data_IF_732278141382
#
_entry.id   IF_732278141382
#
_cell.length_a   1.000
_cell.length_b   1.000
_cell.length_c   1.000
_cell.angle_alpha   90.00
_cell.angle_beta   90.00
_cell.angle_gamma   90.00
#
_symmetry.space_group_name_H-M   'P 1'
#
loop_
_entity.id
_entity.type
_entity.pdbx_description
1 polymer ?
#
# COMPACT_ATOMS: atom_id res chain seq x y z
N UNK A 1 4.39 4.49 23.27
CA UNK A 1 4.97 3.42 21.94
C UNK A 1 4.61 4.76 21.07
N UNK A 2 5.29 6.03 20.78
CA UNK A 2 5.34 6.45 19.49
C UNK A 2 5.11 5.28 17.93
N UNK A 3 4.32 5.21 17.49
CA UNK A 3 4.30 4.01 15.98
C UNK A 3 4.59 5.79 15.33
N UNK A 4 5.99 5.79 15.07
CA UNK A 4 6.49 6.78 13.56
C UNK A 4 5.85 6.42 12.47
N UNK A 5 4.90 6.48 11.43
CA UNK A 5 4.08 6.69 10.66
C UNK A 5 4.85 7.21 9.31
N UNK A 6 5.63 6.83 8.22
CA UNK A 6 6.02 7.12 7.22
C UNK A 6 4.86 7.17 5.65
N UNK A 7 4.22 8.22 5.63
CA UNK A 7 3.21 8.41 4.37
C UNK A 7 4.14 8.66 3.35
N UNK A 8 4.20 7.76 2.50
CA UNK A 8 4.72 7.89 1.18
C UNK A 8 3.26 8.06 -0.12
N UNK A 9 3.94 8.29 -0.88
CA UNK A 9 3.10 8.41 -2.43
C UNK A 9 3.37 7.05 -3.50
N UNK A 10 2.77 6.24 -4.01
CA UNK A 10 3.47 4.85 -4.84
C UNK A 10 2.34 4.93 -5.26
N UNK A 11 2.44 4.35 -6.34
CA UNK A 11 1.74 3.95 -7.46
C UNK A 11 1.77 1.94 -7.56
N UNK A 12 0.02 2.17 -7.48
CA UNK A 12 -0.28 0.58 -7.89
C UNK A 12 0.10 -0.04 -9.07
N UNK A 13 0.98 -0.98 -9.48
CA UNK A 13 1.40 -1.70 -10.92
C UNK A 13 0.09 -2.72 -10.73
N UNK A 14 -0.42 -3.15 -9.66
CA UNK A 14 -1.38 -4.65 -10.33
C UNK A 14 -2.31 -4.72 -9.36
N UNK A 15 -3.23 -5.78 -9.12
CA UNK A 15 -4.32 -5.79 -8.12
C UNK A 15 -4.27 -7.36 -7.93
N UNK A 16 -3.64 -7.94 -6.96
CA UNK A 16 -4.09 -9.19 -6.80
C UNK A 16 -5.52 -9.86 -6.18
N UNK A 17 -5.65 -10.88 -7.02
CA UNK A 17 -7.19 -11.37 -6.63
C UNK A 17 -7.32 -11.71 -5.38
N UNK A 18 -6.23 -11.80 -4.06
CA UNK A 18 -6.61 -12.14 -2.77
C UNK A 18 -7.18 -10.72 -2.18
N UNK A 19 -7.27 -9.76 -2.45
CA UNK A 19 -7.07 -8.52 -2.25
C UNK A 19 -6.46 -7.27 -2.13
N UNK A 20 -5.18 -8.23 -2.32
CA UNK A 20 -3.93 -7.41 -2.14
C UNK A 20 -3.50 -6.57 -2.80
N UNK A 21 -2.99 -5.56 -2.87
CA UNK A 21 -1.92 -4.50 -3.72
C UNK A 21 -0.47 -4.36 -3.97
N UNK A 22 0.19 -5.13 -5.05
CA UNK A 22 1.13 -4.54 -5.54
C UNK A 22 1.41 -3.14 -5.46
N UNK A 23 2.37 -2.49 -4.88
CA UNK A 23 2.55 -1.16 -4.84
C UNK A 23 3.77 -1.06 -5.44
N UNK A 24 4.70 -0.19 -6.21
CA UNK A 24 5.56 0.22 -5.87
C UNK A 24 6.07 1.36 -5.46
N UNK A 25 7.08 1.43 -4.84
CA UNK A 25 7.70 3.03 -4.18
C UNK A 25 8.45 3.52 -5.08
N UNK A 26 8.70 4.88 -5.38
CA UNK A 26 9.86 5.37 -6.13
C UNK A 26 11.37 5.34 -6.10
N UNK A 27 11.73 4.61 -4.86
CA UNK A 27 12.77 3.74 -4.22
C UNK A 27 13.01 2.14 -5.16
N UNK A 28 12.20 2.36 -6.10
CA UNK A 28 12.23 0.61 -6.56
C UNK A 28 12.10 -0.35 -5.77
N UNK A 29 11.62 -0.04 -4.54
CA UNK A 29 11.13 -1.62 -3.86
C UNK A 29 9.31 -1.66 -4.33
N UNK A 30 9.39 -2.89 -4.43
CA UNK A 30 8.12 -3.82 -4.68
C UNK A 30 7.55 -4.00 -2.92
N UNK A 31 6.39 -2.99 -2.23
CA UNK A 31 5.46 -3.88 -1.46
C UNK A 31 4.43 -4.61 -1.79
N UNK A 32 4.05 -5.57 -1.05
CA UNK A 32 2.41 -5.81 -0.50
C UNK A 32 1.67 -4.95 0.51
N UNK A 33 0.03 -4.52 0.19
CA UNK A 33 -0.14 -3.64 1.05
C UNK A 33 -1.82 -4.24 0.90
N UNK A 34 -2.50 -4.16 1.74
CA UNK A 34 -4.24 -3.61 1.43
C UNK A 34 -4.89 -2.27 1.73
N UNK A 35 -5.45 -2.39 0.79
CA UNK A 35 -6.50 -0.82 1.30
C UNK A 35 -6.36 -0.82 2.87
N UNK A 36 -6.99 -0.06 3.42
CA UNK A 36 -6.90 0.85 4.47
C UNK A 36 -8.38 -0.06 5.12
N UNK A 37 -8.98 -0.35 5.97
CA UNK A 37 -10.24 -0.36 6.64
C UNK A 37 -11.61 -0.19 6.61
N UNK A 38 -11.31 1.66 5.81
CA UNK A 38 -11.99 2.62 5.67
C UNK A 38 -12.37 2.13 3.74
N UNK A 39 -11.33 2.24 3.25
CA UNK A 39 -11.40 1.72 1.90
C UNK A 39 -12.49 0.49 1.54
N UNK A 40 -12.10 -0.79 2.49
CA UNK A 40 -12.80 -1.87 2.48
C UNK A 40 -14.30 -1.86 2.38
N UNK A 41 -14.53 -0.83 3.59
CA UNK A 41 -15.56 -1.16 4.12
C UNK A 41 -16.19 0.03 2.98
N UNK A 42 -15.80 1.42 2.62
CA UNK A 42 -16.56 1.88 1.25
C UNK A 42 -16.62 1.06 0.53
N UNK A 43 -16.04 -0.21 0.23
CA UNK A 43 -16.30 -0.92 -1.58
C UNK A 43 -15.46 0.18 -2.22
N UNK A 44 -14.67 0.68 -2.07
CA UNK A 44 -13.89 1.67 -3.14
C UNK A 44 -13.22 0.62 -3.67
N UNK A 45 -13.11 0.56 -5.26
CA UNK A 45 -12.00 -0.24 -6.13
C UNK A 45 -11.23 0.78 -6.50
N UNK A 46 -9.74 0.30 -6.45
CA UNK A 46 -8.99 1.39 -6.53
C UNK A 46 -7.92 0.45 -8.05
N UNK A 47 -8.42 1.34 -9.04
CA UNK A 47 -8.26 0.92 -10.35
C UNK A 47 -6.33 0.63 -10.45
N UNK A 48 -6.10 -0.18 -11.08
CA UNK A 48 -4.27 -0.12 -11.37
C UNK A 48 -4.09 0.59 -11.99
N UNK A 49 -3.14 1.46 -11.59
CA UNK A 49 -2.36 2.52 -11.91
C UNK A 49 -2.44 4.35 -11.57
N UNK A 50 -3.28 3.75 -10.28
CA UNK A 50 -3.80 5.30 -9.32
C UNK A 50 -2.26 5.54 -8.61
N UNK A 51 -2.65 6.99 -7.72
CA UNK A 51 -1.51 7.53 -7.39
C UNK A 51 -2.15 7.42 -5.77
N UNK A 52 -1.68 6.47 -4.91
CA UNK A 52 -2.15 5.77 -3.34
C UNK A 52 -1.11 6.23 -2.63
N UNK A 53 -1.73 7.00 -1.13
CA UNK A 53 -1.03 6.81 -0.12
C UNK A 53 -0.47 5.75 0.51
N UNK A 54 -0.02 5.54 1.38
CA UNK A 54 0.98 4.45 2.25
C UNK A 54 1.34 4.90 3.29
N UNK A 55 0.70 3.89 4.67
CA UNK A 55 1.50 4.11 5.52
C UNK A 55 2.09 3.35 6.20
N UNK A 56 3.59 3.27 5.95
CA UNK A 56 4.51 2.64 6.31
C UNK A 56 4.74 2.55 7.83
N UNK A 57 4.62 1.59 9.00
CA UNK A 57 5.57 1.29 10.02
C UNK A 57 7.16 0.63 10.00
N UNK A 58 7.79 1.57 10.27
CA UNK A 58 9.10 1.32 10.67
C UNK A 58 9.51 -0.51 10.80
N UNK A 59 8.74 -1.32 10.84
CA UNK A 59 8.99 -2.73 11.93
C UNK A 59 8.83 -3.40 10.75
N UNK A 60 7.38 -2.80 9.81
CA UNK A 60 7.46 -3.75 8.93
C UNK A 60 7.94 -3.88 7.27
N UNK A 61 9.51 -4.40 7.91
CA UNK A 61 10.45 -4.79 6.33
C UNK A 61 10.58 -5.84 6.35
N UNK A 62 8.86 -6.45 5.56
CA UNK A 62 9.00 -7.64 4.78
C UNK A 62 9.78 -7.58 3.40
N UNK A 63 11.48 -7.94 3.88
CA UNK A 63 12.39 -7.81 2.98
C UNK A 63 11.64 -9.32 2.31
N UNK A 64 11.67 -9.55 0.75
CA UNK A 64 11.97 -10.34 -0.24
C UNK A 64 12.75 -10.15 -0.62
#
# INVERSE_FOLDING_TARGET
MKKENWIHESLIPESLPNGMLRIHLDNEDRILGYGSGRIQRSFIRIPTEDRVKIERSHYDSTSF
#
